data_IF_807185679030
#
_entry.id   IF_807185679030
#
_cell.length_a   1.000
_cell.length_b   1.000
_cell.length_c   1.000
_cell.angle_alpha   90.00
_cell.angle_beta   90.00
_cell.angle_gamma   90.00
#
_symmetry.space_group_name_H-M   'P 1'
#
loop_
_entity.id
_entity.type
_entity.pdbx_description
1 polymer ?
#
# COMPACT_ATOMS: atom_id res chain seq x y z
N UNK A 1 21.82 -2.91 4.70
CA UNK A 1 20.57 -2.00 6.07
C UNK A 1 19.45 -2.01 5.28
N UNK A 2 18.31 -2.21 6.45
CA UNK A 2 16.88 -2.17 6.21
C UNK A 2 16.48 -0.89 6.38
N UNK A 3 15.86 0.48 6.24
CA UNK A 3 15.10 1.62 6.98
C UNK A 3 13.86 1.17 6.89
N UNK A 4 13.90 1.33 8.51
CA UNK A 4 12.22 1.21 8.65
C UNK A 4 11.76 2.40 8.93
N UNK A 5 9.99 2.93 8.80
CA UNK A 5 9.49 4.08 8.66
C UNK A 5 8.42 3.87 9.90
N UNK A 6 8.39 4.08 10.99
CA UNK A 6 6.66 4.03 11.71
C UNK A 6 5.81 5.56 11.14
N UNK A 7 4.66 5.43 11.95
CA UNK A 7 3.57 6.57 11.41
C UNK A 7 4.29 7.81 11.69
N UNK A 8 4.90 8.08 13.10
CA UNK A 8 5.64 9.68 12.87
C UNK A 8 6.23 10.10 12.35
N UNK A 9 7.38 8.79 11.64
CA UNK A 9 8.67 9.30 11.02
C UNK A 9 7.73 9.40 9.31
N UNK A 10 6.59 8.94 9.15
CA UNK A 10 6.10 9.29 7.71
C UNK A 10 5.06 10.57 8.23
N UNK A 11 4.76 11.15 8.89
CA UNK A 11 3.77 11.65 9.05
C UNK A 11 4.95 13.40 9.10
N UNK A 12 6.17 13.22 9.22
CA UNK A 12 7.21 14.46 9.16
C UNK A 12 7.80 14.66 7.43
N UNK A 13 7.50 13.78 7.11
CA UNK A 13 8.40 13.71 5.51
C UNK A 13 7.25 13.20 4.19
N UNK A 14 5.79 12.84 4.69
CA UNK A 14 4.81 13.07 3.71
C UNK A 14 3.70 14.04 3.68
N UNK A 15 4.12 14.97 3.24
CA UNK A 15 2.89 16.03 2.19
C UNK A 15 2.11 15.66 1.63
N UNK A 16 0.47 16.32 1.54
CA UNK A 16 -0.55 16.33 0.70
C UNK A 16 -0.32 16.72 -0.51
N UNK A 17 0.84 17.72 -1.00
CA UNK A 17 1.07 18.23 -2.57
C UNK A 17 2.43 17.36 -3.01
N UNK A 18 3.33 16.45 -2.07
CA UNK A 18 4.17 15.61 -2.56
C UNK A 18 2.90 13.92 -3.31
N UNK A 19 1.77 14.02 -2.08
CA UNK A 19 0.98 12.96 -2.37
C UNK A 19 0.04 12.63 -3.67
N UNK A 20 -0.31 13.80 -3.97
CA UNK A 20 -0.95 14.40 -5.01
C UNK A 20 -0.40 14.77 -6.51
N UNK A 21 0.76 15.07 -6.30
CA UNK A 21 2.21 14.94 -7.20
C UNK A 21 2.05 13.60 -7.64
N UNK A 22 2.70 12.81 -6.87
CA UNK A 22 2.66 11.48 -7.16
C UNK A 22 1.98 10.56 -7.61
N UNK A 23 0.65 10.75 -7.31
CA UNK A 23 -0.46 10.12 -7.65
C UNK A 23 -0.75 10.28 -9.01
N UNK A 24 -1.14 11.50 -9.34
CA UNK A 24 -1.26 11.95 -10.96
C UNK A 24 0.02 11.69 -11.41
N UNK A 25 1.31 11.34 -11.48
CA UNK A 25 1.99 11.00 -12.38
C UNK A 25 1.88 9.49 -12.74
N UNK A 26 1.83 8.39 -11.39
CA UNK A 26 1.62 7.21 -11.65
C UNK A 26 0.36 7.08 -12.01
N UNK A 27 -0.89 7.69 -12.26
CA UNK A 27 -2.25 7.24 -12.98
C UNK A 27 -1.58 7.63 -14.10
N UNK A 28 -1.19 7.94 -15.04
CA UNK A 28 -0.65 8.96 -16.13
C UNK A 28 0.28 7.95 -16.80
N UNK A 29 1.06 7.05 -16.50
CA UNK A 29 2.36 6.19 -16.01
C UNK A 29 1.63 4.91 -16.39
N UNK A 30 0.31 4.54 -15.38
CA UNK A 30 -0.17 3.47 -16.10
C UNK A 30 -0.94 3.26 -17.23
N UNK A 31 -1.39 4.49 -17.95
CA UNK A 31 -2.25 4.72 -19.20
C UNK A 31 -1.22 4.44 -19.87
N UNK A 32 0.32 4.93 -20.01
CA UNK A 32 1.06 4.88 -21.25
C UNK A 32 2.01 3.56 -20.89
N UNK A 33 1.83 2.70 -19.52
CA UNK A 33 2.40 1.55 -19.60
C UNK A 33 4.02 1.67 -18.86
N UNK A 34 4.51 2.43 -17.85
CA UNK A 34 5.33 3.26 -17.88
C UNK A 34 4.90 2.59 -16.25
N UNK A 35 4.10 2.76 -15.54
CA UNK A 35 3.89 1.91 -14.15
C UNK A 35 2.82 0.82 -14.01
N UNK A 36 2.74 0.15 -12.77
CA UNK A 36 1.97 -0.86 -12.55
C UNK A 36 1.23 -0.81 -11.48
N UNK A 37 0.23 -1.40 -11.65
CA UNK A 37 -0.62 -1.07 -10.08
C UNK A 37 -0.89 -2.72 -10.50
N UNK A 38 0.06 -3.18 -9.06
CA UNK A 38 -0.47 -4.95 -8.38
C UNK A 38 -1.64 -4.90 -7.79
N UNK A 39 -2.50 -6.64 -8.76
CA UNK A 39 -3.72 -6.53 -8.03
C UNK A 39 -3.60 -6.75 -6.67
N UNK A 40 -4.89 -6.56 -5.35
CA UNK A 40 -5.12 -6.58 -4.26
C UNK A 40 -4.79 -7.93 -4.22
N UNK A 41 -4.37 -8.47 -3.10
CA UNK A 41 -3.94 -10.16 -2.75
C UNK A 41 -4.41 -9.97 -1.22
N UNK A 42 -5.53 -10.54 -0.99
CA UNK A 42 -6.18 -10.71 -0.06
C UNK A 42 -6.41 -12.77 0.49
N UNK A 43 -6.22 -12.33 1.79
CA UNK A 43 -5.76 -14.10 2.38
C UNK A 43 -6.33 -14.04 3.44
N UNK A 44 -7.64 -14.89 3.73
CA UNK A 44 -8.46 -15.09 4.47
C UNK A 44 -8.27 -16.44 5.15
N UNK A 45 -7.94 -16.84 6.54
CA UNK A 45 -7.26 -18.27 6.59
C UNK A 45 -7.84 -18.23 8.17
N UNK A 46 -8.66 -19.62 8.27
CA UNK A 46 -9.28 -19.87 9.23
C UNK A 46 -8.38 -20.29 10.34
N UNK A 47 -9.08 -19.52 11.63
CA UNK A 47 -8.44 -19.59 13.35
C UNK A 47 -8.38 -21.21 13.70
N UNK A 48 -8.42 -21.15 14.75
CA UNK A 48 -9.01 -22.39 15.73
C UNK A 48 -9.86 -21.92 16.50
N UNK A 49 -10.43 -21.01 16.86
CA UNK A 49 -11.55 -20.12 17.07
C UNK A 49 -12.64 -19.81 16.05
N UNK A 50 -13.73 -20.67 15.82
CA UNK A 50 -14.53 -20.41 14.41
C UNK A 50 -15.32 -19.27 14.22
N UNK A 51 -15.30 -18.02 15.23
CA UNK A 51 -15.68 -16.68 14.98
C UNK A 51 -14.38 -16.17 14.88
N UNK A 52 -13.52 -16.57 14.71
CA UNK A 52 -11.96 -15.31 14.08
C UNK A 52 -11.37 -15.94 12.79
N UNK A 53 -11.25 -14.56 11.68
CA UNK A 53 -10.39 -15.23 10.52
C UNK A 53 -9.40 -14.12 10.77
N UNK A 54 -8.00 -14.91 10.35
CA UNK A 54 -6.85 -13.87 10.04
C UNK A 54 -7.35 -13.58 8.65
N UNK A 55 -7.10 -12.23 8.49
CA UNK A 55 -6.82 -11.64 7.25
C UNK A 55 -5.80 -10.94 7.15
N UNK A 56 -4.52 -11.19 5.67
CA UNK A 56 -3.70 -10.99 5.60
C UNK A 56 -3.95 -10.19 4.20
N UNK A 57 -3.35 -9.03 3.71
CA UNK A 57 -3.48 -8.77 2.03
C UNK A 57 -2.52 -7.16 2.24
N UNK A 58 -2.26 -8.02 0.63
CA UNK A 58 -1.05 -7.02 -0.03
C UNK A 58 -1.32 -6.26 -0.76
N UNK A 59 -1.10 -5.14 -0.96
CA UNK A 59 -1.27 -4.07 -2.48
C UNK A 59 0.51 -4.13 -3.31
#
# INVERSE_FOLDING_TARGET
>A
MTLFLNNDDVQRVLTMELTVEVLDRSYRGLATGETVCRPRIDVRIPTSDPGKTYQWGTM
#
